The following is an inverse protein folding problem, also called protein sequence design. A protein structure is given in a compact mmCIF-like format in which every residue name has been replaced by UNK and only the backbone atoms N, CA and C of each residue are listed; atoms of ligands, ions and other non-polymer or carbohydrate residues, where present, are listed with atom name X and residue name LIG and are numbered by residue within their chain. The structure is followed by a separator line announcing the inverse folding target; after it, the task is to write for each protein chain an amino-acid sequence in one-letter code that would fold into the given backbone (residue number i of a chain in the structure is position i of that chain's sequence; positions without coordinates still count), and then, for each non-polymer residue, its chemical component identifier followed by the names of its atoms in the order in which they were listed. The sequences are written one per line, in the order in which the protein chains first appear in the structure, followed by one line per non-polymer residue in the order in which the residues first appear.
data_IF_028684520004
#
_entry.id   IF_028684520004
#
_cell.length_a   1.000
_cell.length_b   1.000
_cell.length_c   1.000
_cell.angle_alpha   90.00
_cell.angle_beta   90.00
_cell.angle_gamma   90.00
#
_symmetry.space_group_name_H-M   'P 1'
#
loop_
_entity.id
_entity.type
_entity.pdbx_description
1 polymer ?
#
# COMPACT_ATOMS: atom_id res chain seq x y z
N UNK A 1 -3.15 27.88 11.42
CA UNK A 1 -1.91 27.73 12.46
C UNK A 1 -1.88 25.81 11.29
N UNK A 2 -1.06 26.17 10.10
CA UNK A 2 -0.85 24.61 9.57
C UNK A 2 -0.29 23.69 10.00
N UNK A 3 -1.12 22.52 11.28
CA UNK A 3 -0.23 21.38 12.04
C UNK A 3 0.19 20.49 10.45
N UNK A 4 1.38 20.88 9.82
CA UNK A 4 1.92 20.19 8.49
C UNK A 4 2.60 18.73 9.62
N UNK A 5 1.58 17.32 9.26
CA UNK A 5 2.40 16.89 9.99
C UNK A 5 4.36 16.74 9.65
N UNK A 6 4.73 16.37 10.85
CA UNK A 6 6.32 16.29 10.76
C UNK A 6 6.93 14.81 9.84
N UNK A 7 8.08 15.52 9.26
CA UNK A 7 8.26 14.74 8.42
C UNK A 7 8.58 12.64 9.26
N UNK A 8 8.67 13.14 10.37
CA UNK A 8 9.19 11.54 11.14
C UNK A 8 7.60 11.22 11.80
N UNK A 9 7.50 12.12 11.74
CA UNK A 9 5.17 11.64 12.63
C UNK A 9 4.37 10.99 12.10
N UNK A 10 3.81 9.80 12.30
CA UNK A 10 2.88 9.40 11.87
C UNK A 10 1.56 9.91 11.90
N UNK A 11 1.58 10.05 10.24
CA UNK A 11 0.23 11.28 10.06
C UNK A 11 -1.08 10.37 10.24
N UNK A 12 -1.10 9.05 10.08
CA UNK A 12 -2.26 8.44 10.56
C UNK A 12 -1.95 6.67 10.27
N UNK A 13 -2.71 5.56 11.18
CA UNK A 13 -2.64 4.68 11.14
C UNK A 13 -3.58 3.95 10.37
N UNK A 14 -3.80 2.90 9.58
CA UNK A 14 -4.67 2.67 8.84
C UNK A 14 -5.21 1.29 9.15
N UNK A 15 -6.00 0.89 9.50
CA UNK A 15 -5.85 -0.86 9.91
C UNK A 15 -6.68 -1.23 8.73
N UNK A 16 -6.12 -2.52 7.76
CA UNK A 16 -6.40 -2.77 6.62
C UNK A 16 -7.07 -4.61 6.45
N UNK A 17 -8.21 -4.89 6.55
CA UNK A 17 -8.45 -6.46 6.29
C UNK A 17 -7.42 -7.07 5.49
N UNK A 18 -7.55 -7.98 5.31
CA UNK A 18 -6.48 -8.92 4.37
C UNK A 18 -7.28 -9.06 3.15
N UNK A 19 -8.64 -8.81 2.52
CA UNK A 19 -9.14 -8.12 1.38
C UNK A 19 -8.58 -6.58 0.73
N UNK A 20 -8.53 -5.91 1.88
CA UNK A 20 -8.09 -4.63 1.47
C UNK A 20 -6.48 -4.22 1.62
N UNK A 21 -5.72 -5.32 2.01
CA UNK A 21 -4.42 -4.84 2.10
C UNK A 21 -3.86 -6.10 0.51
N UNK A 22 -4.23 -7.19 0.29
CA UNK A 22 -4.49 -7.46 -0.83
C UNK A 22 -4.45 -6.52 -2.35
N UNK A 23 -5.73 -5.84 -1.93
CA UNK A 23 -6.11 -4.92 -2.99
C UNK A 23 -4.97 -3.79 -3.12
N UNK A 24 -4.70 -3.36 -2.17
CA UNK A 24 -3.73 -1.58 -1.89
C UNK A 24 -2.28 -2.52 -2.24
N UNK A 25 -1.83 -3.21 -1.45
CA UNK A 25 -0.38 -3.79 -2.30
C UNK A 25 -0.60 -4.06 -3.91
N UNK A 26 -1.43 -4.61 -4.34
CA UNK A 26 -1.72 -4.99 -6.11
C UNK A 26 -2.01 -3.60 -6.87
N UNK A 27 -2.70 -2.86 -6.30
CA UNK A 27 -2.81 -1.59 -7.12
C UNK A 27 -1.84 -0.26 -6.75
N UNK A 28 -0.92 -0.44 -5.75
CA UNK A 28 0.52 -0.08 -5.41
C UNK A 28 1.45 -0.63 -6.07
N UNK A 29 1.76 -1.71 -6.33
CA UNK A 29 2.42 -2.34 -7.28
C UNK A 29 2.17 -2.32 -8.91
N UNK A 30 1.04 -1.87 -9.40
CA UNK A 30 0.54 -1.33 -10.79
C UNK A 30 1.04 -0.28 -10.51
N UNK A 31 0.58 0.76 -9.62
CA UNK A 31 1.21 2.35 -9.86
C UNK A 31 2.94 2.03 -10.25
N UNK A 32 3.65 1.02 -9.59
CA UNK A 32 5.08 1.28 -8.91
C UNK A 32 5.87 0.54 -10.57
N UNK A 33 4.99 -0.12 -11.11
CA UNK A 33 5.24 -0.55 -12.78
C UNK A 33 5.04 0.61 -13.97
N UNK A 34 3.89 1.18 -13.74
CA UNK A 34 3.90 2.10 -14.57
C UNK A 34 4.22 2.97 -15.00
N UNK A 35 4.92 3.56 -13.34
CA UNK A 35 5.93 4.64 -13.13
C UNK A 35 7.13 5.10 -13.91
N UNK A 36 7.74 5.82 -15.26
CA UNK A 36 8.56 6.07 -15.38
C UNK A 36 10.08 7.08 -14.87
N UNK A 37 10.75 7.60 -15.70
CA UNK A 37 11.71 8.08 -15.12
C UNK A 37 11.42 9.58 -15.11
N UNK A 38 10.98 10.38 -14.89
CA UNK A 38 10.31 11.61 -14.76
C UNK A 38 9.24 11.27 -13.51
N UNK A 39 8.91 10.23 -13.29
CA UNK A 39 8.62 10.39 -11.59
C UNK A 39 8.92 10.08 -11.05
N UNK A 40 10.14 10.22 -10.60
CA UNK A 40 11.12 9.39 -9.60
C UNK A 40 11.46 9.14 -8.42
N UNK A 41 10.67 10.64 -8.23
CA UNK A 41 10.21 10.85 -6.62
C UNK A 41 8.70 10.27 -6.36
N UNK A 42 7.77 10.19 -6.91
CA UNK A 42 6.36 9.67 -6.56
C UNK A 42 7.04 7.93 -6.59
N UNK A 43 7.47 7.73 -7.69
CA UNK A 43 8.40 5.98 -7.59
C UNK A 43 8.87 5.75 -6.06
N UNK A 44 9.91 6.56 -5.59
CA UNK A 44 10.46 6.72 -4.30
C UNK A 44 9.27 6.56 -3.38
N UNK A 45 8.73 7.34 -3.19
CA UNK A 45 7.38 7.46 -2.40
C UNK A 45 6.40 6.29 -2.24
N UNK A 46 6.20 5.65 -3.30
CA UNK A 46 5.36 4.16 -3.82
C UNK A 46 6.47 3.13 -3.16
N UNK A 47 7.42 3.02 -3.55
CA UNK A 47 8.59 1.95 -2.78
C UNK A 47 8.73 2.19 -1.95
N UNK A 48 8.16 3.28 -0.81
CA UNK A 48 8.50 3.57 0.54
C UNK A 48 7.36 3.04 1.59
N UNK A 49 6.30 3.41 0.94
CA UNK A 49 5.09 2.85 1.02
C UNK A 49 5.05 1.07 0.88
N UNK A 50 5.36 0.57 -0.17
CA UNK A 50 5.21 -0.78 -0.56
C UNK A 50 6.50 -1.35 0.64
N UNK A 51 7.47 -0.75 1.00
CA UNK A 51 8.51 -1.47 1.79
C UNK A 51 7.90 -1.81 3.59
N UNK A 52 6.64 -1.28 3.72
CA UNK A 52 5.75 -1.57 4.97
C UNK A 52 4.76 -2.08 5.27
N UNK A 53 5.00 -2.71 3.77
CA UNK A 53 3.34 -3.80 3.56
C UNK A 53 3.99 -5.40 4.04
N UNK A 54 3.40 -6.39 3.95
CA UNK A 54 3.97 -7.63 4.00
C UNK A 54 4.27 -8.03 2.56
N UNK A 55 5.08 -8.93 2.22
CA UNK A 55 5.85 -9.40 1.06
C UNK A 55 5.22 -10.05 0.05
N UNK A 56 5.70 -9.88 -1.39
CA UNK A 56 4.50 -10.47 -1.87
C UNK A 56 3.94 -11.47 -2.15
N UNK A 57 4.74 -12.36 -1.45
CA UNK A 57 4.59 -14.00 -0.98
C UNK A 57 3.01 -13.75 -0.16
N UNK A 58 3.14 -13.14 0.50
CA UNK A 58 2.41 -13.06 1.87
C UNK A 58 1.06 -12.75 1.10
N UNK A 59 0.95 -11.60 0.39
CA UNK A 59 0.00 -11.18 -0.06
C UNK A 59 -0.76 -11.85 -1.54
N UNK A 60 0.18 -12.89 -2.02
CA UNK A 60 -0.40 -13.71 -2.70
C UNK A 60 -1.17 -14.54 -1.99
N UNK A 61 -0.97 -15.13 -1.12
CA UNK A 61 -1.82 -16.33 -0.48
C UNK A 61 -2.72 -15.79 0.16
N UNK A 62 -3.20 -14.74 0.39
CA UNK A 62 -4.63 -14.53 0.39
C UNK A 62 -5.78 -14.71 -0.52
N UNK A 63 -6.60 -15.54 0.08
CA UNK A 63 -8.12 -15.44 -0.98
C UNK A 63 -8.49 -14.71 -0.85
N UNK A 64 -8.78 -13.70 -1.78
CA UNK A 64 -9.25 -12.60 -1.98
C UNK A 64 -11.49 -12.49 -2.03
N UNK A 65 -11.29 -14.00 -2.61
CA UNK A 65 -12.57 -14.64 -2.70
C UNK A 65 -13.02 -14.73 -1.24
N UNK A 66 -12.76 -15.82 -0.62
CA UNK A 66 -12.69 -15.72 0.79
C UNK A 66 -12.91 -14.60 1.70
N UNK A 67 -11.74 -13.52 1.67
CA UNK A 67 -11.92 -12.85 2.66
C UNK A 67 -13.29 -11.84 2.63
N UNK A 68 -13.51 -11.52 0.59
CA UNK A 68 -14.36 -10.42 0.96
C UNK A 68 -15.67 -11.22 1.23
N UNK A 69 -16.17 -12.91 1.16
CA UNK A 69 -17.36 -12.95 1.56
C UNK A 69 -17.49 -13.55 3.25
N UNK A 70 -16.02 -13.17 4.08
CA UNK A 70 -16.31 -13.11 5.08
C UNK A 70 -16.77 -11.32 5.93
N UNK A 71 -16.63 -10.33 5.04
CA UNK A 71 -16.50 -9.24 5.53
C UNK A 71 -18.01 -8.80 5.17
N UNK A 72 -19.04 -9.85 4.19
CA UNK A 72 -20.26 -9.04 3.43
C UNK A 72 -21.31 -9.85 4.78
#
# INVERSE_FOLDING_TARGET
MNELIRPDETAFRLELTAAQLKIVHTALKSLFDDLGHEERDVKQVVAAVLAKLPGEHEIRAIDLGRELRRTA
#
